data_IF_391185932020
#
_entry.id   IF_391185932020
#
_cell.length_a   1.000
_cell.length_b   1.000
_cell.length_c   1.000
_cell.angle_alpha   90.00
_cell.angle_beta   90.00
_cell.angle_gamma   90.00
#
_symmetry.space_group_name_H-M   'P 1'
#
loop_
_entity.id
_entity.type
_entity.pdbx_description
1 polymer ?
2 water ?
#
# COMPACT_ATOMS: atom_id res chain seq x y z
N UNK A 1 1.18 -8.33 -13.68
CA UNK A 1 2.03 -8.79 -12.58
C UNK A 1 1.21 -9.61 -11.59
N UNK A 2 1.63 -10.86 -11.39
CA UNK A 2 0.91 -11.79 -10.56
C UNK A 2 1.50 -11.80 -9.14
N UNK A 3 1.06 -12.76 -8.33
CA UNK A 3 1.46 -12.78 -6.92
C UNK A 3 2.91 -13.24 -6.75
N UNK A 4 3.37 -14.17 -7.59
CA UNK A 4 4.76 -14.59 -7.51
C UNK A 4 5.70 -13.44 -7.85
N UNK A 5 5.29 -12.56 -8.77
CA UNK A 5 6.06 -11.36 -9.06
C UNK A 5 5.91 -10.29 -7.98
N UNK A 6 4.86 -10.38 -7.16
CA UNK A 6 4.71 -9.45 -6.05
C UNK A 6 5.70 -9.78 -4.93
N UNK A 7 5.73 -11.05 -4.52
CA UNK A 7 6.68 -11.47 -3.49
C UNK A 7 8.12 -11.25 -3.93
N UNK A 8 8.38 -11.25 -5.24
CA UNK A 8 9.73 -11.05 -5.73
C UNK A 8 10.15 -9.58 -5.60
N UNK A 9 9.25 -8.66 -5.94
CA UNK A 9 9.55 -7.23 -5.91
C UNK A 9 9.37 -6.62 -4.54
N UNK A 10 8.40 -7.08 -3.75
CA UNK A 10 8.18 -6.53 -2.42
C UNK A 10 9.16 -7.20 -1.45
N UNK A 11 10.05 -6.44 -0.81
CA UNK A 11 11.02 -7.08 0.09
C UNK A 11 10.40 -7.65 1.36
N UNK A 12 9.23 -7.15 1.78
CA UNK A 12 8.51 -7.73 2.90
C UNK A 12 7.95 -9.10 2.54
N UNK A 13 7.63 -9.88 3.58
CA UNK A 13 6.93 -11.15 3.42
C UNK A 13 5.96 -11.32 4.59
N UNK A 14 5.27 -12.46 4.61
CA UNK A 14 4.34 -12.76 5.67
C UNK A 14 5.04 -12.69 7.03
N UNK A 15 4.39 -12.14 8.07
CA UNK A 15 3.03 -11.60 8.05
C UNK A 15 2.94 -10.09 7.81
N UNK A 16 3.84 -9.56 6.99
CA UNK A 16 3.90 -8.12 6.74
C UNK A 16 3.85 -7.80 5.25
N UNK A 17 3.23 -8.67 4.46
CA UNK A 17 3.01 -8.43 3.04
C UNK A 17 1.58 -7.95 2.85
N UNK A 18 1.42 -6.77 2.24
CA UNK A 18 0.11 -6.14 2.13
C UNK A 18 -0.20 -5.77 0.68
N UNK A 19 0.26 -6.59 -0.27
CA UNK A 19 -0.10 -6.46 -1.67
C UNK A 19 -0.46 -7.85 -2.17
N UNK A 20 -1.62 -7.97 -2.83
CA UNK A 20 -2.08 -9.25 -3.35
C UNK A 20 -1.88 -9.41 -4.84
N UNK A 21 -2.15 -8.37 -5.63
CA UNK A 21 -1.92 -8.45 -7.06
C UNK A 21 -1.75 -7.05 -7.62
N UNK A 22 -1.60 -6.98 -8.94
CA UNK A 22 -1.28 -5.75 -9.66
C UNK A 22 -2.37 -5.53 -10.69
N UNK A 23 -3.07 -4.41 -10.59
CA UNK A 23 -4.22 -4.14 -11.45
C UNK A 23 -3.83 -3.34 -12.69
N UNK A 24 -3.04 -2.28 -12.49
CA UNK A 24 -2.72 -1.36 -13.58
C UNK A 24 -1.32 -0.81 -13.36
N UNK A 25 -0.52 -0.82 -14.41
CA UNK A 25 0.87 -0.36 -14.34
C UNK A 25 1.11 0.71 -15.39
N UNK A 26 1.91 1.71 -15.04
CA UNK A 26 2.32 2.78 -15.98
C UNK A 26 3.70 3.20 -15.51
N UNK A 27 4.75 2.52 -15.96
CA UNK A 27 6.12 2.71 -15.43
C UNK A 27 6.53 4.17 -15.45
N UNK A 28 6.97 4.66 -14.29
CA UNK A 28 7.45 6.03 -14.01
C UNK A 28 6.31 7.06 -14.02
N UNK A 29 5.07 6.55 -13.96
CA UNK A 29 3.84 7.37 -13.91
C UNK A 29 2.86 6.97 -12.80
N UNK A 30 2.15 6.09 -12.56
CA UNK A 30 0.96 5.59 -11.82
C UNK A 30 1.02 4.09 -11.62
N UNK A 31 0.67 3.46 -10.54
CA UNK A 31 0.33 2.02 -10.30
C UNK A 31 -0.93 1.91 -9.45
N UNK A 32 -1.71 0.89 -9.74
CA UNK A 32 -2.95 0.56 -9.05
C UNK A 32 -2.85 -0.87 -8.52
N UNK A 33 -2.75 -0.99 -7.21
CA UNK A 33 -2.59 -2.27 -6.54
C UNK A 33 -3.88 -2.71 -5.87
N UNK A 34 -3.89 -3.97 -5.48
CA UNK A 34 -5.04 -4.61 -4.85
C UNK A 34 -4.57 -5.41 -3.64
N UNK A 35 -5.23 -5.18 -2.51
CA UNK A 35 -5.05 -6.02 -1.33
C UNK A 35 -6.41 -6.44 -0.82
N UNK A 36 -6.60 -7.75 -0.67
CA UNK A 36 -7.82 -8.27 -0.06
C UNK A 36 -7.72 -8.17 1.45
N UNK A 37 -8.77 -7.65 2.07
CA UNK A 37 -8.88 -7.57 3.53
C UNK A 37 -9.72 -8.76 3.99
N UNK A 38 -9.10 -9.65 4.76
CA UNK A 38 -9.77 -10.85 5.24
C UNK A 38 -9.71 -10.92 6.75
N UNK A 39 -10.80 -11.37 7.37
CA UNK A 39 -10.81 -11.55 8.81
C UNK A 39 -9.85 -12.61 9.31
N UNK A 40 -9.33 -13.45 8.40
CA UNK A 40 -8.38 -14.49 8.75
C UNK A 40 -6.93 -13.98 8.75
N UNK A 41 -6.73 -12.67 8.66
CA UNK A 41 -5.38 -12.14 8.76
C UNK A 41 -5.00 -11.95 10.22
N UNK A 42 -3.72 -12.17 10.57
CA UNK A 42 -3.35 -12.22 11.99
C UNK A 42 -3.58 -10.92 12.74
N UNK A 43 -3.45 -9.76 12.10
CA UNK A 43 -3.57 -8.51 12.83
C UNK A 43 -5.00 -8.23 13.27
N UNK A 44 -6.00 -8.89 12.68
CA UNK A 44 -7.38 -8.66 13.08
C UNK A 44 -7.68 -9.24 14.45
N UNK A 45 -6.87 -10.22 14.83
CA UNK A 45 -7.04 -10.81 16.17
C UNK A 45 -6.69 -9.75 17.20
N UNK A 46 -5.56 -9.04 16.99
CA UNK A 46 -5.01 -8.06 17.93
C UNK A 46 -5.46 -6.63 17.78
N UNK A 47 -6.02 -6.25 16.64
CA UNK A 47 -6.46 -4.84 16.61
C UNK A 47 -7.96 -4.79 16.87
N UNK A 48 -8.30 -4.39 18.10
CA UNK A 48 -9.69 -4.33 18.60
C UNK A 48 -10.34 -5.70 18.47
N UNK A 49 -10.09 -6.68 19.36
CA UNK A 49 -10.78 -7.98 19.32
C UNK A 49 -12.32 -7.87 19.45
N UNK A 50 -12.83 -6.82 20.11
CA UNK A 50 -14.28 -6.53 20.19
C UNK A 50 -14.84 -6.32 18.78
N UNK A 51 -14.17 -5.54 17.91
CA UNK A 51 -14.66 -5.35 16.52
C UNK A 51 -13.50 -5.12 15.56
N UNK A 52 -13.50 -5.92 14.50
CA UNK A 52 -12.43 -5.93 13.49
C UNK A 52 -12.37 -4.66 12.65
N UNK A 53 -11.32 -3.90 12.80
CA UNK A 53 -11.05 -2.77 11.94
C UNK A 53 -9.58 -2.82 11.54
N UNK A 54 -9.30 -2.49 10.29
CA UNK A 54 -7.90 -2.55 9.84
C UNK A 54 -7.14 -1.34 10.39
N UNK A 55 -5.98 -1.55 11.00
CA UNK A 55 -5.21 -0.41 11.50
C UNK A 55 -4.79 0.51 10.36
N UNK A 56 -4.88 1.82 10.62
CA UNK A 56 -4.55 2.78 9.59
C UNK A 56 -3.11 2.72 9.14
N UNK A 57 -2.20 2.40 10.06
CA UNK A 57 -0.78 2.37 9.72
C UNK A 57 -0.48 1.24 8.74
N UNK A 58 -1.29 0.17 8.75
CA UNK A 58 -1.07 -0.91 7.80
C UNK A 58 -1.54 -0.52 6.40
N UNK A 59 -2.49 0.40 6.30
CA UNK A 59 -2.84 0.94 4.99
C UNK A 59 -1.70 1.77 4.44
N UNK A 60 -1.02 2.53 5.31
CA UNK A 60 0.15 3.29 4.90
C UNK A 60 1.24 2.35 4.40
N UNK A 61 1.42 1.21 5.06
CA UNK A 61 2.40 0.23 4.62
C UNK A 61 2.00 -0.38 3.28
N UNK A 62 0.71 -0.63 3.08
CA UNK A 62 0.25 -1.15 1.79
C UNK A 62 0.51 -0.14 0.68
N UNK A 63 0.31 1.15 0.95
CA UNK A 63 0.62 2.17 -0.04
C UNK A 63 2.12 2.25 -0.29
N UNK A 64 2.92 2.02 0.74
CA UNK A 64 4.37 2.09 0.57
C UNK A 64 4.89 0.91 -0.24
N UNK A 65 4.36 -0.29 0.02
CA UNK A 65 4.78 -1.46 -0.75
C UNK A 65 4.34 -1.37 -2.20
N UNK A 66 3.19 -0.74 -2.45
CA UNK A 66 2.76 -0.53 -3.83
C UNK A 66 3.65 0.46 -4.54
N UNK A 67 4.10 1.50 -3.83
CA UNK A 67 5.04 2.46 -4.42
C UNK A 67 6.36 1.79 -4.74
N UNK A 68 6.81 0.88 -3.88
CA UNK A 68 8.06 0.16 -4.14
C UNK A 68 7.95 -0.66 -5.42
N UNK A 69 6.78 -1.27 -5.65
CA UNK A 69 6.57 -2.03 -6.88
C UNK A 69 6.70 -1.11 -8.09
N UNK A 70 6.15 0.11 -8.01
CA UNK A 70 6.27 1.06 -9.11
C UNK A 70 7.72 1.44 -9.35
N UNK A 71 8.51 1.53 -8.28
CA UNK A 71 9.90 1.93 -8.40
C UNK A 71 10.73 0.87 -9.10
N UNK A 72 10.63 -0.38 -8.63
CA UNK A 72 11.39 -1.49 -9.20
C UNK A 72 10.68 -2.07 -10.43
N UNK A 73 10.37 -1.19 -11.37
CA UNK A 73 9.63 -1.57 -12.57
C UNK A 73 9.78 -0.55 -13.69
N UNK A 84 17.17 -0.15 -3.29
CA UNK A 84 16.74 -0.36 -1.91
C UNK A 84 16.02 0.89 -1.41
N UNK A 85 14.71 0.87 -1.47
CA UNK A 85 13.89 2.00 -1.05
C UNK A 85 13.45 1.83 0.40
N UNK A 86 13.19 2.95 1.06
CA UNK A 86 12.87 2.95 2.48
C UNK A 86 12.10 4.21 2.81
N UNK A 87 10.99 4.05 3.52
CA UNK A 87 10.13 5.18 3.88
C UNK A 87 10.90 6.23 4.66
N UNK A 88 10.97 7.43 4.10
CA UNK A 88 11.60 8.57 4.77
C UNK A 88 10.60 9.47 5.48
N UNK A 89 9.39 9.59 4.94
CA UNK A 89 8.35 10.41 5.57
C UNK A 89 6.99 9.98 5.06
N UNK A 90 5.95 10.36 5.81
CA UNK A 90 4.58 10.06 5.44
C UNK A 90 3.66 11.13 5.99
N UNK A 91 2.79 11.67 5.14
CA UNK A 91 1.78 12.66 5.52
C UNK A 91 0.44 12.07 5.11
N UNK A 92 -0.30 11.55 6.09
CA UNK A 92 -1.46 10.70 5.84
C UNK A 92 -2.68 11.28 6.55
N UNK A 93 -3.84 11.18 5.91
CA UNK A 93 -5.12 11.40 6.55
C UNK A 93 -5.97 10.14 6.39
N UNK A 94 -6.47 9.62 7.50
CA UNK A 94 -7.30 8.42 7.50
C UNK A 94 -8.76 8.87 7.46
N UNK A 95 -9.42 8.64 6.33
CA UNK A 95 -10.76 9.17 6.09
C UNK A 95 -11.87 8.25 6.59
N UNK A 96 -11.85 6.98 6.19
CA UNK A 96 -12.92 6.06 6.57
C UNK A 96 -12.36 4.67 6.86
N UNK A 97 -13.04 3.89 7.70
CA UNK A 97 -12.49 2.59 8.12
C UNK A 97 -12.60 1.53 7.03
N UNK A 98 -11.76 0.50 7.19
CA UNK A 98 -11.73 -0.66 6.31
C UNK A 98 -12.02 -1.89 7.16
N UNK A 99 -12.83 -2.79 6.63
CA UNK A 99 -13.32 -3.95 7.37
C UNK A 99 -12.99 -5.24 6.63
N UNK A 100 -13.04 -6.38 7.33
CA UNK A 100 -12.92 -7.66 6.63
C UNK A 100 -13.96 -7.80 5.54
N UNK A 101 -13.52 -8.27 4.37
CA UNK A 101 -14.34 -8.35 3.20
C UNK A 101 -14.15 -7.22 2.21
N UNK A 102 -13.58 -6.11 2.66
CA UNK A 102 -13.30 -4.99 1.77
C UNK A 102 -12.17 -5.35 0.81
N UNK A 103 -12.19 -4.72 -0.36
CA UNK A 103 -11.14 -4.88 -1.37
C UNK A 103 -10.45 -3.53 -1.50
N UNK A 104 -9.23 -3.46 -0.96
CA UNK A 104 -8.51 -2.19 -0.87
C UNK A 104 -7.77 -1.92 -2.17
N UNK A 105 -8.14 -0.83 -2.84
CA UNK A 105 -7.47 -0.39 -4.05
C UNK A 105 -6.42 0.64 -3.67
N UNK A 106 -5.19 0.46 -4.17
CA UNK A 106 -4.06 1.31 -3.81
C UNK A 106 -3.53 1.98 -5.06
N UNK A 107 -3.74 3.29 -5.16
CA UNK A 107 -3.34 4.07 -6.33
C UNK A 107 -2.14 4.94 -5.96
N UNK A 108 -1.05 4.80 -6.71
CA UNK A 108 0.19 5.52 -6.47
C UNK A 108 0.50 6.36 -7.69
N UNK A 109 0.71 7.66 -7.48
CA UNK A 109 1.12 8.58 -8.54
C UNK A 109 2.41 9.25 -8.14
N UNK A 110 3.42 9.16 -9.02
CA UNK A 110 4.71 9.77 -8.75
C UNK A 110 4.60 11.27 -8.96
N UNK A 111 5.04 12.04 -7.96
CA UNK A 111 5.17 13.48 -8.16
C UNK A 111 6.34 13.80 -9.07
N UNK A 112 7.52 13.28 -8.73
CA UNK A 112 8.69 13.18 -9.60
C UNK A 112 9.82 12.53 -8.80
N UNK A 113 10.75 11.91 -9.52
CA UNK A 113 11.79 11.07 -8.93
C UNK A 113 13.15 11.70 -9.22
N UNK A 114 14.00 11.78 -8.19
CA UNK A 114 15.40 12.16 -8.37
C UNK A 114 16.26 10.91 -8.19
N UNK A 115 17.58 11.08 -8.29
CA UNK A 115 18.46 9.92 -8.29
C UNK A 115 18.45 9.18 -6.95
N UNK A 116 18.15 9.88 -5.85
CA UNK A 116 18.26 9.29 -4.53
C UNK A 116 17.00 9.43 -3.69
N UNK A 117 15.90 9.93 -4.26
CA UNK A 117 14.67 10.09 -3.50
C UNK A 117 13.48 10.08 -4.44
N UNK A 118 12.31 9.80 -3.88
CA UNK A 118 11.06 9.76 -4.64
C UNK A 118 9.92 10.21 -3.75
N UNK A 119 9.01 11.00 -4.31
CA UNK A 119 7.82 11.49 -3.61
C UNK A 119 6.59 11.11 -4.43
N UNK A 120 5.62 10.49 -3.79
CA UNK A 120 4.47 9.92 -4.48
C UNK A 120 3.17 10.38 -3.83
N UNK A 121 2.10 10.26 -4.60
CA UNK A 121 0.75 10.44 -4.09
C UNK A 121 0.12 9.07 -3.85
N UNK A 122 -0.44 8.89 -2.66
CA UNK A 122 -1.07 7.62 -2.32
C UNK A 122 -2.54 7.77 -2.02
N UNK A 123 -3.37 6.96 -2.68
CA UNK A 123 -4.82 6.97 -2.48
C UNK A 123 -5.30 5.54 -2.31
N UNK A 124 -5.90 5.24 -1.16
CA UNK A 124 -6.49 3.94 -0.89
C UNK A 124 -8.01 4.05 -1.00
N UNK A 125 -8.62 3.10 -1.73
CA UNK A 125 -10.04 3.16 -2.00
C UNK A 125 -10.67 1.79 -1.80
N UNK A 126 -11.92 1.79 -1.35
CA UNK A 126 -12.79 0.61 -1.32
C UNK A 126 -13.97 0.96 -2.21
N UNK A 127 -14.10 0.26 -3.34
CA UNK A 127 -15.03 0.67 -4.37
C UNK A 127 -14.57 1.97 -5.01
N UNK A 128 -15.30 3.06 -4.76
CA UNK A 128 -14.87 4.39 -5.16
C UNK A 128 -14.78 5.36 -3.99
N UNK A 129 -15.10 4.93 -2.78
CA UNK A 129 -14.92 5.76 -1.61
C UNK A 129 -13.45 5.79 -1.23
N UNK A 130 -12.90 7.00 -1.12
CA UNK A 130 -11.52 7.16 -0.67
C UNK A 130 -11.46 6.94 0.84
N UNK A 131 -10.60 6.03 1.26
CA UNK A 131 -10.43 5.73 2.66
C UNK A 131 -9.12 6.26 3.23
N UNK A 132 -8.11 6.48 2.39
CA UNK A 132 -6.82 6.96 2.86
C UNK A 132 -6.13 7.71 1.73
N UNK A 133 -5.69 8.93 2.02
CA UNK A 133 -4.84 9.71 1.13
C UNK A 133 -3.51 9.98 1.81
N UNK A 134 -2.42 9.92 1.06
CA UNK A 134 -1.11 10.04 1.66
C UNK A 134 -0.10 10.61 0.66
N UNK A 135 0.86 11.36 1.18
CA UNK A 135 2.05 11.75 0.45
C UNK A 135 3.25 11.08 1.11
N UNK A 136 3.95 10.24 0.36
CA UNK A 136 5.05 9.43 0.87
C UNK A 136 6.35 9.83 0.18
N UNK A 137 7.43 9.83 0.96
CA UNK A 137 8.77 10.05 0.42
C UNK A 137 9.66 8.87 0.80
N UNK A 138 10.57 8.54 -0.10
CA UNK A 138 11.44 7.37 0.06
C UNK A 138 12.90 7.78 -0.07
N UNK A 139 13.73 7.25 0.81
CA UNK A 139 15.17 7.34 0.68
C UNK A 139 15.74 6.10 0.00
N UNK A 140 17.06 6.07 -0.09
CA UNK A 140 17.78 4.94 -0.66
C UNK A 140 18.91 4.55 0.29
N UNK A 141 19.15 3.25 0.41
CA UNK A 141 20.23 2.75 1.24
C UNK A 141 20.89 1.53 0.60
#
# INVERSE_FOLDING_TARGET
VNFEEVRELVPQKYPFLFIDKVIELQKESRIVCLKNISGNEPFFAGNFPDFAIMPGVLIVEALAQASIILFKKSFSTEQHKDKVFLLASANVRFSKPVFPGDQLILEIDIEKVISSAAIVKGVAKVGDKVVTKATLSFGVANKDSLTGLEHHHHHH
#
